data_IF_113370244004
#
_entry.id   IF_113370244004
#
_cell.length_a   1.000
_cell.length_b   1.000
_cell.length_c   1.000
_cell.angle_alpha   90.00
_cell.angle_beta   90.00
_cell.angle_gamma   90.00
#
_symmetry.space_group_name_H-M   'P 1'
#
loop_
_entity.id
_entity.type
_entity.pdbx_description
1 polymer ?
#
# COMPACT_ATOMS: atom_id res chain seq x y z
N UNK A 1 19.09 -0.70 -11.42
CA UNK A 1 18.43 -1.99 -10.37
C UNK A 1 17.14 -2.43 -11.35
N UNK A 2 17.15 -3.56 -11.98
CA UNK A 2 16.43 -4.38 -12.42
C UNK A 2 15.11 -4.08 -11.95
N UNK A 3 13.56 -3.20 -12.44
CA UNK A 3 12.61 -2.98 -11.64
C UNK A 3 11.75 -4.57 -11.88
N UNK A 4 12.07 -5.22 -11.01
CA UNK A 4 10.96 -6.25 -10.61
C UNK A 4 10.06 -6.91 -10.87
N UNK A 5 9.26 -5.40 -10.38
CA UNK A 5 7.83 -5.00 -10.25
C UNK A 5 7.08 -4.66 -11.18
N UNK A 6 6.95 -4.07 -12.07
CA UNK A 6 6.23 -3.59 -13.08
C UNK A 6 4.54 -3.19 -12.82
N UNK A 7 3.84 -2.13 -12.43
CA UNK A 7 2.83 -2.03 -12.21
C UNK A 7 2.16 -1.79 -13.23
N UNK A 8 0.53 -2.51 -13.94
CA UNK A 8 0.10 -2.45 -14.84
C UNK A 8 -1.19 -1.99 -14.39
N UNK A 9 -1.62 -0.75 -14.26
CA UNK A 9 -3.09 -0.23 -14.10
C UNK A 9 -3.79 -0.71 -14.91
N UNK A 10 -5.29 -0.96 -14.94
CA UNK A 10 -5.66 -0.62 -16.01
C UNK A 10 -6.95 0.31 -15.62
N UNK A 11 -7.80 1.09 -16.97
CA UNK A 11 -8.44 2.22 -16.50
C UNK A 11 -9.21 2.34 -15.52
N UNK A 12 -9.78 1.16 -15.36
CA UNK A 12 -10.76 1.05 -14.45
C UNK A 12 -10.12 1.16 -12.64
N UNK A 13 -8.91 0.58 -12.76
CA UNK A 13 -8.56 0.64 -11.53
C UNK A 13 -7.49 1.61 -11.03
N UNK A 14 -7.32 2.55 -12.53
CA UNK A 14 -6.63 3.87 -11.98
C UNK A 14 -7.67 5.07 -11.56
N UNK A 15 -9.11 4.79 -12.31
CA UNK A 15 -10.64 5.39 -11.82
C UNK A 15 -10.98 5.29 -10.38
N UNK A 16 -10.52 4.21 -9.62
CA UNK A 16 -10.89 3.61 -8.64
C UNK A 16 -10.06 4.35 -7.57
N UNK A 17 -8.84 4.23 -8.07
CA UNK A 17 -7.97 4.57 -7.31
C UNK A 17 -8.22 6.13 -7.08
N UNK A 18 -8.15 6.55 -8.03
CA UNK A 18 -8.32 8.63 -8.12
C UNK A 18 -9.54 8.76 -7.54
N UNK A 19 -10.59 7.88 -7.34
CA UNK A 19 -11.98 7.89 -6.75
C UNK A 19 -11.45 7.93 -5.11
N UNK A 20 -11.06 7.26 -4.75
CA UNK A 20 -10.36 6.70 -3.76
C UNK A 20 -9.57 8.13 -3.00
N UNK A 21 -8.63 8.42 -3.75
CA UNK A 21 -7.78 9.71 -3.33
C UNK A 21 -8.40 11.22 -3.28
N UNK A 22 -9.59 11.16 -4.10
CA UNK A 22 -10.34 12.53 -4.18
C UNK A 22 -11.69 12.27 -3.55
N UNK A 23 -11.65 10.81 -2.63
CA UNK A 23 -13.18 11.22 -1.47
C UNK A 23 -12.55 11.33 -0.10
N UNK A 24 -11.07 11.22 0.05
CA UNK A 24 -10.56 11.46 1.55
C UNK A 24 -11.09 11.41 2.43
N UNK A 25 -12.20 10.05 2.52
CA UNK A 25 -12.58 9.68 3.84
C UNK A 25 -11.86 8.04 3.79
N UNK A 26 -10.90 7.84 2.94
CA UNK A 26 -10.08 6.17 3.40
C UNK A 26 -9.21 6.59 4.65
N UNK A 27 -8.58 5.39 5.14
CA UNK A 27 -7.32 5.72 5.93
C UNK A 27 -6.04 6.43 5.51
N UNK A 28 -5.35 7.40 5.99
CA UNK A 28 -4.46 8.38 5.08
C UNK A 28 -3.63 7.25 5.03
N UNK A 29 -2.79 6.34 4.82
CA UNK A 29 -2.35 5.20 4.67
C UNK A 29 -3.00 4.62 3.39
N UNK A 30 -4.11 4.35 3.59
CA UNK A 30 -4.60 3.59 2.24
C UNK A 30 -4.75 4.62 0.89
N UNK A 31 -4.73 6.00 1.30
CA UNK A 31 -4.80 7.44 0.22
C UNK A 31 -3.20 7.21 -0.30
N UNK A 32 -2.47 6.89 0.36
CA UNK A 32 -0.54 6.88 0.42
C UNK A 32 -0.37 5.71 -0.08
N UNK A 33 -0.78 4.75 -0.18
CA UNK A 33 -0.56 3.22 -0.92
C UNK A 33 -1.53 3.42 -2.32
N UNK A 34 -2.58 4.32 -2.37
CA UNK A 34 -3.05 4.64 -3.52
C UNK A 34 -2.49 5.44 -4.76
N UNK A 35 -1.46 6.36 -3.88
CA UNK A 35 -0.47 7.65 -4.82
C UNK A 35 0.32 6.71 -5.36
N UNK A 36 0.93 6.22 -4.09
CA UNK A 36 2.25 5.02 -4.42
C UNK A 36 1.95 4.53 -6.13
N UNK A 37 0.88 3.91 -5.83
CA UNK A 37 0.48 2.77 -6.93
C UNK A 37 0.14 3.35 -8.08
N UNK A 38 -0.55 4.95 -8.23
CA UNK A 38 -0.85 5.87 -9.55
C UNK A 38 0.72 6.33 -9.79
N UNK A 39 1.44 6.47 -9.53
CA UNK A 39 3.43 7.30 -9.36
C UNK A 39 3.98 6.39 -10.42
N UNK A 40 3.95 5.27 -9.29
CA UNK A 40 4.63 3.97 -10.23
C UNK A 40 3.93 3.34 -11.30
N UNK A 41 2.70 3.52 -11.62
CA UNK A 41 2.54 3.28 -13.19
C UNK A 41 2.57 4.32 -13.78
N UNK A 42 2.70 5.77 -13.32
CA UNK A 42 3.08 7.03 -14.43
C UNK A 42 5.09 6.56 -14.46
N UNK A 43 5.37 5.44 -14.27
CA UNK A 43 6.31 5.49 -14.39
C UNK A 43 8.11 5.73 -13.43
N UNK A 44 7.47 6.71 -12.92
CA UNK A 44 8.26 7.12 -11.89
C UNK A 44 9.17 5.85 -10.94
N UNK A 45 10.31 6.55 -10.74
CA UNK A 45 11.33 5.85 -9.75
C UNK A 45 10.78 5.63 -8.19
N UNK A 46 11.42 4.61 -7.78
CA UNK A 46 10.77 4.08 -6.45
C UNK A 46 11.44 5.58 -5.56
N UNK A 47 12.73 6.03 -5.43
CA UNK A 47 12.89 7.34 -4.75
C UNK A 47 12.53 8.12 -5.04
N UNK A 48 12.12 8.64 -6.34
CA UNK A 48 11.40 9.97 -6.61
C UNK A 48 9.82 9.89 -5.92
N UNK A 49 8.94 8.80 -5.89
CA UNK A 49 8.18 8.27 -5.18
C UNK A 49 7.84 8.62 -3.43
N UNK A 50 9.37 8.09 -3.37
CA UNK A 50 9.69 8.43 -1.86
C UNK A 50 9.66 9.79 -1.26
N UNK A 51 10.29 10.65 -1.80
CA UNK A 51 10.88 12.08 -1.95
C UNK A 51 9.05 12.32 -1.72
N UNK A 52 8.24 12.54 -2.76
CA UNK A 52 6.93 12.96 -3.40
C UNK A 52 6.07 12.78 -1.68
N UNK A 53 6.05 11.41 -1.55
CA UNK A 53 5.37 11.31 -0.35
C UNK A 53 5.95 11.16 1.47
N UNK A 54 7.19 11.53 1.05
CA UNK A 54 7.87 11.43 2.51
C UNK A 54 8.15 10.59 2.94
N UNK A 55 8.23 8.82 2.42
CA UNK A 55 8.29 7.76 2.80
C UNK A 55 9.62 7.21 2.37
N UNK A 56 9.85 6.31 3.12
CA UNK A 56 10.79 5.44 3.07
C UNK A 56 10.72 4.69 1.85
N UNK A 57 11.42 4.25 0.77
CA UNK A 57 11.71 3.40 -0.62
C UNK A 57 11.11 2.00 -0.24
N UNK A 58 11.71 1.38 0.89
CA UNK A 58 11.22 0.43 1.40
C UNK A 58 9.85 0.03 1.67
N UNK A 59 8.83 1.49 2.00
CA UNK A 59 7.58 1.34 1.68
C UNK A 59 6.88 1.38 0.69
N UNK A 60 8.00 1.76 -0.42
CA UNK A 60 6.94 1.95 -1.84
C UNK A 60 6.97 0.47 -2.48
N UNK A 61 8.30 0.16 -1.94
CA UNK A 61 8.75 -1.56 -2.54
C UNK A 61 7.68 -2.11 -2.08
N UNK A 62 7.55 -2.43 -0.60
CA UNK A 62 6.55 -3.21 -0.01
C UNK A 62 4.96 -3.28 -0.88
N UNK A 63 4.61 -2.05 -0.82
CA UNK A 63 3.54 -1.83 -1.72
C UNK A 63 3.15 -2.11 -3.17
N UNK A 64 4.48 -2.01 -3.90
CA UNK A 64 4.35 -2.36 -5.38
C UNK A 64 4.82 -4.28 -5.30
N UNK A 65 5.38 -4.58 -4.41
CA UNK A 65 5.22 -6.15 -3.96
C UNK A 65 3.85 -6.67 -4.09
N UNK A 66 3.19 -5.97 -2.55
CA UNK A 66 1.97 -6.28 -2.16
C UNK A 66 0.75 -6.03 -3.71
N UNK A 67 1.30 -5.57 -4.11
CA UNK A 67 -0.08 -4.96 -5.49
C UNK A 67 0.51 -6.10 -6.63
N UNK A 68 1.54 -6.71 -6.72
CA UNK A 68 1.92 -7.79 -7.78
C UNK A 68 1.27 -8.73 -6.85
N UNK A 69 1.59 -9.19 -5.82
CA UNK A 69 0.83 -10.59 -5.14
C UNK A 69 -0.33 -10.91 -4.68
N UNK A 70 -1.04 -9.41 -4.73
CA UNK A 70 -2.63 -9.50 -4.68
C UNK A 70 -3.32 -8.19 -4.97
N UNK A 71 -4.60 -8.30 -4.72
CA UNK A 71 -5.63 -7.51 -5.57
C UNK A 71 -5.66 -6.36 -5.06
N UNK A 72 -6.02 -5.22 -5.79
CA UNK A 72 -6.29 -3.73 -5.57
C UNK A 72 -6.65 -3.56 -3.93
N UNK A 73 -7.88 -4.34 -3.98
CA UNK A 73 -8.65 -4.26 -2.68
C UNK A 73 -7.73 -4.72 -1.06
N UNK A 74 -6.65 -5.43 -1.44
CA UNK A 74 -5.84 -6.32 -0.51
C UNK A 74 -4.95 -5.24 -0.33
N UNK A 75 -4.03 -4.85 -1.34
CA UNK A 75 -3.02 -3.90 -1.53
C UNK A 75 -3.43 -2.69 -0.44
N UNK A 76 -4.98 -2.00 -0.78
CA UNK A 76 -5.12 -1.14 -0.41
C UNK A 76 -5.81 -1.38 1.13
N UNK A 77 -6.56 -2.29 1.37
CA UNK A 77 -7.48 -2.89 2.74
C UNK A 77 -6.04 -2.82 3.52
N UNK A 78 -6.01 -2.19 5.13
CA UNK A 78 -5.13 -2.76 6.13
C UNK A 78 -5.42 -4.54 6.87
N UNK A 79 -4.67 -5.29 6.24
CA UNK A 79 -4.62 -6.73 7.19
C UNK A 79 -5.01 -5.90 8.93
N UNK A 80 -6.38 -6.79 9.05
CA UNK A 80 -6.27 -6.77 10.83
C UNK A 80 -5.24 -7.51 11.14
N UNK A 81 -4.49 -6.75 12.27
CA UNK A 81 -3.40 -7.52 13.19
C UNK A 81 -3.81 -8.20 13.86
N UNK A 82 -3.67 -9.95 13.85
CA UNK A 82 -4.39 -10.51 15.53
C UNK A 82 -3.41 -9.98 16.32
N UNK A 83 -3.62 -9.31 17.51
CA UNK A 83 -3.31 -8.40 18.35
C UNK A 83 -2.36 -10.18 19.31
N UNK A 84 -0.74 -9.17 19.66
CA UNK A 84 -0.61 -10.12 20.61
C UNK A 84 -1.73 -10.60 22.09
N UNK A 85 -1.43 -12.51 21.79
CA UNK A 85 -2.14 -13.29 22.72
C UNK A 85 -1.81 -12.53 24.15
N UNK A 86 -3.09 -12.19 24.78
CA UNK A 86 -2.49 -11.56 26.14
C UNK A 86 -1.98 -12.89 27.29
N UNK A 87 -1.10 -13.36 27.26
CA UNK A 87 -0.10 -14.53 28.72
C UNK A 87 -0.65 -13.97 29.87
N UNK A 88 -1.98 -14.56 30.39
CA UNK A 88 -2.69 -14.91 31.51
C UNK A 88 -2.27 -15.80 32.20
N UNK A 89 -1.02 -15.79 31.99
CA UNK A 89 -0.59 -17.38 33.58
C UNK A 89 -1.40 -17.13 34.76
N UNK A 90 -2.67 -17.22 34.65
CA UNK A 90 -3.17 -17.38 35.71
C UNK A 90 -2.84 -18.18 37.06
N UNK A 91 -1.94 -18.44 37.57
CA UNK A 91 -1.54 -19.36 38.91
C UNK A 91 -2.82 -19.52 39.61
N UNK A 92 -3.41 -20.31 39.86
CA UNK A 92 -4.76 -21.01 40.42
C UNK A 92 -4.25 -21.64 41.31
N UNK A 93 -4.28 -20.49 42.54
CA UNK A 93 -3.92 -20.78 44.00
C UNK A 93 -5.38 -21.87 44.60
#
# INVERSE_FOLDING_TARGET
MSKKYQINLSESQRQELLALVKKGSAKAREIRRAHTLLMAADGKTDEIIAEILHISVATVERTRKQFCNENLAATLTEKKRPGKPRNTNSLKV
#
